data_IF_386616065436
#
_entry.id   IF_386616065436
#
_cell.length_a   1.000
_cell.length_b   1.000
_cell.length_c   1.000
_cell.angle_alpha   90.00
_cell.angle_beta   90.00
_cell.angle_gamma   90.00
#
_symmetry.space_group_name_H-M   'P 1'
#
loop_
_entity.id
_entity.type
_entity.pdbx_description
1 polymer ?
#
# COMPACT_ATOMS: atom_id res chain seq x y z
N UNK A 1 7.94 -9.92 -19.72
CA UNK A 1 7.08 -11.51 -19.67
C UNK A 1 6.53 -12.44 -20.43
N UNK A 2 6.53 -13.14 -20.91
CA UNK A 2 6.02 -14.45 -21.69
C UNK A 2 4.31 -15.13 -21.29
N UNK A 3 4.36 -14.85 -19.91
CA UNK A 3 3.64 -15.35 -19.30
C UNK A 3 2.23 -14.53 -18.64
N UNK A 4 1.90 -13.32 -19.44
CA UNK A 4 0.55 -12.71 -19.39
C UNK A 4 0.63 -11.64 -18.48
N UNK A 5 1.96 -12.01 -17.18
CA UNK A 5 2.19 -10.41 -16.98
C UNK A 5 2.22 -9.01 -17.03
N UNK A 6 1.56 -7.90 -16.67
CA UNK A 6 1.35 -6.51 -17.18
C UNK A 6 2.46 -6.02 -16.37
N UNK A 7 3.63 -5.54 -16.76
CA UNK A 7 4.60 -4.80 -16.53
C UNK A 7 4.18 -3.23 -16.62
N UNK A 8 4.22 -2.29 -15.25
CA UNK A 8 3.61 -0.99 -15.47
C UNK A 8 4.52 -0.16 -14.86
N UNK A 9 5.27 0.66 -16.06
CA UNK A 9 6.27 1.81 -15.58
C UNK A 9 5.66 3.48 -15.82
N UNK A 10 5.62 3.82 -14.87
CA UNK A 10 5.12 5.03 -14.79
C UNK A 10 6.15 5.89 -14.57
N UNK A 11 6.69 7.34 -15.41
CA UNK A 11 7.19 8.01 -15.67
C UNK A 11 6.51 9.49 -15.18
N UNK A 12 6.91 10.60 -14.03
CA UNK A 12 7.03 11.49 -13.65
C UNK A 12 8.25 12.26 -14.01
N UNK A 13 7.89 13.46 -15.14
CA UNK A 13 9.20 14.25 -15.57
C UNK A 13 8.89 15.49 -14.99
N UNK A 14 9.77 15.98 -14.15
CA UNK A 14 9.20 17.60 -13.97
C UNK A 14 10.43 18.58 -14.68
N UNK A 15 9.61 19.40 -15.47
CA UNK A 15 10.51 20.16 -16.47
C UNK A 15 10.72 21.43 -15.95
N UNK A 16 10.13 21.97 -14.84
CA UNK A 16 9.74 23.04 -14.11
C UNK A 16 9.86 22.79 -12.60
N UNK A 17 10.33 23.83 -11.60
CA UNK A 17 9.67 23.63 -10.06
C UNK A 17 8.83 23.35 -9.95
N UNK A 18 8.14 22.13 -9.14
CA UNK A 18 6.91 22.00 -8.55
C UNK A 18 6.91 21.56 -7.33
N UNK A 19 6.07 22.20 -6.27
CA UNK A 19 5.65 21.51 -5.16
C UNK A 19 4.32 20.79 -5.31
N UNK A 20 4.04 19.66 -4.87
CA UNK A 20 3.05 18.81 -4.48
C UNK A 20 3.19 18.10 -3.68
N UNK A 21 1.29 18.25 -2.97
CA UNK A 21 0.92 17.60 -1.47
C UNK A 21 0.78 15.82 -2.06
N UNK A 22 0.75 15.49 -3.34
CA UNK A 22 0.65 14.30 -3.39
C UNK A 22 1.04 13.73 -4.83
N UNK A 23 1.74 12.76 -5.37
CA UNK A 23 2.26 12.28 -6.21
C UNK A 23 1.54 10.52 -6.05
N UNK A 24 1.33 10.11 -6.80
CA UNK A 24 0.60 9.06 -6.35
C UNK A 24 -0.17 7.85 -7.91
N UNK A 25 0.05 6.86 -7.51
CA UNK A 25 -0.78 6.11 -8.91
C UNK A 25 -1.60 5.30 -8.35
N UNK A 26 -2.68 4.76 -8.66
CA UNK A 26 -3.28 3.41 -8.61
C UNK A 26 -3.95 2.82 -9.45
N UNK A 27 -4.30 1.86 -9.29
CA UNK A 27 -5.21 0.54 -9.92
C UNK A 27 -6.63 0.69 -9.40
N UNK A 28 -7.38 1.22 -9.84
CA UNK A 28 -8.93 1.23 -10.08
C UNK A 28 -9.57 0.22 -10.01
N UNK A 29 -10.73 -0.02 -8.84
CA UNK A 29 -11.10 -1.01 -8.47
C UNK A 29 -10.98 -2.37 -9.39
N UNK A 30 -9.89 -3.09 -9.31
CA UNK A 30 -9.35 -4.05 -9.78
C UNK A 30 -10.26 -4.82 -10.11
N UNK A 31 -11.04 -5.61 -9.52
CA UNK A 31 -12.06 -6.68 -8.96
C UNK A 31 -13.75 -5.96 -8.64
N UNK A 32 -13.36 -5.29 -7.90
CA UNK A 32 -14.68 -4.77 -6.67
C UNK A 32 -16.38 -3.99 -7.69
N UNK A 33 -15.97 -4.16 -8.90
CA UNK A 33 -16.75 -3.52 -9.98
C UNK A 33 -17.30 -4.35 -10.50
N UNK A 34 -17.02 -5.98 -10.03
CA UNK A 34 -18.21 -7.15 -10.63
C UNK A 34 -18.28 -7.72 -9.86
N UNK A 35 -17.44 -8.24 -8.53
CA UNK A 35 -17.85 -8.95 -7.54
C UNK A 35 -17.19 -8.34 -6.51
N UNK A 36 -18.35 -8.02 -5.71
CA UNK A 36 -18.50 -7.28 -4.09
C UNK A 36 -18.25 -8.23 -2.97
N UNK A 37 -18.09 -9.88 -3.29
CA UNK A 37 -17.15 -10.93 -2.60
C UNK A 37 -15.62 -10.39 -3.02
N UNK A 38 -15.08 -9.47 -2.97
CA UNK A 38 -13.54 -9.23 -3.47
C UNK A 38 -12.92 -8.84 -1.70
N UNK A 39 -11.84 -9.48 -1.67
CA UNK A 39 -11.05 -8.88 -0.45
C UNK A 39 -9.56 -8.45 -1.02
N UNK A 40 -9.18 -7.69 -0.31
CA UNK A 40 -7.78 -7.11 -0.34
C UNK A 40 -7.16 -8.00 0.80
N UNK A 41 -5.68 -9.05 -0.45
CA UNK A 41 -4.92 -9.13 0.72
C UNK A 41 -3.32 -8.89 0.50
N UNK A 42 -2.74 -8.94 1.93
CA UNK A 42 -1.36 -8.27 1.52
C UNK A 42 -0.74 -8.51 2.75
N UNK A 43 0.86 -8.68 2.71
CA UNK A 43 1.72 -8.75 4.24
C UNK A 43 0.79 -8.06 5.09
N UNK A 44 1.41 -8.49 6.56
CA UNK A 44 1.37 -7.23 7.46
C UNK A 44 2.42 -6.15 7.27
N UNK A 45 1.75 -5.02 7.34
CA UNK A 45 2.59 -4.07 7.44
C UNK A 45 3.76 -3.86 8.49
N UNK A 46 5.22 -3.48 7.82
CA UNK A 46 6.05 -3.09 8.64
C UNK A 46 6.20 -1.46 9.33
N UNK A 47 4.94 -0.78 8.87
CA UNK A 47 5.07 0.92 9.69
C UNK A 47 3.33 0.78 9.60
N UNK A 48 2.70 1.45 10.35
CA UNK A 48 1.41 1.78 10.08
C UNK A 48 1.12 2.89 11.02
N UNK A 49 0.44 4.09 10.65
CA UNK A 49 0.71 5.32 11.08
C UNK A 49 -1.04 5.01 12.07
N UNK A 50 -1.93 4.41 12.32
CA UNK A 50 -2.55 3.79 13.30
C UNK A 50 -2.17 3.57 14.44
N UNK A 51 -1.18 1.67 13.75
CA UNK A 51 -0.37 1.39 14.65
C UNK A 51 0.24 1.97 15.65
N UNK A 52 1.23 3.44 14.98
CA UNK A 52 2.12 4.12 15.62
C UNK A 52 1.06 5.22 16.50
N UNK A 53 0.02 5.40 16.32
CA UNK A 53 -0.44 6.04 17.06
C UNK A 53 -1.88 5.61 18.31
N UNK A 54 -2.00 4.17 17.98
CA UNK A 54 -2.49 3.30 19.13
C UNK A 54 -1.22 2.71 20.14
N UNK A 55 0.02 3.11 19.23
CA UNK A 55 1.17 2.25 20.33
C UNK A 55 1.55 0.85 20.43
N UNK A 56 0.64 0.37 19.37
CA UNK A 56 0.54 -0.81 19.49
C UNK A 56 1.51 -1.55 17.81
N UNK A 57 2.03 -2.89 18.10
CA UNK A 57 2.57 -3.26 16.54
C UNK A 57 1.43 -3.28 15.01
N UNK A 58 1.31 -3.16 14.01
CA UNK A 58 0.71 -3.59 13.05
C UNK A 58 0.37 -4.64 12.54
N UNK A 59 0.81 -5.64 13.45
CA UNK A 59 -0.03 -7.26 13.66
C UNK A 59 -0.91 -7.00 14.77
N UNK A 60 -0.71 -6.28 15.96
CA UNK A 60 -1.47 -6.35 16.66
C UNK A 60 -2.89 -5.61 16.24
N UNK A 61 -3.20 -4.45 15.53
CA UNK A 61 -4.18 -3.51 14.94
C UNK A 61 -4.47 -4.49 14.09
N UNK A 62 -4.27 -5.32 13.18
CA UNK A 62 -4.99 -6.14 12.51
C UNK A 62 -5.54 -7.04 13.18
N UNK A 63 -5.17 -7.58 13.73
CA UNK A 63 -6.14 -8.58 14.85
C UNK A 63 -6.75 -8.46 15.33
N UNK A 64 -7.11 -7.42 16.12
CA UNK A 64 -7.78 -6.45 17.15
C UNK A 64 -9.45 -6.49 15.91
N UNK A 65 -9.10 -6.42 14.74
CA UNK A 65 -10.16 -6.09 13.37
C UNK A 65 -10.38 -7.59 12.83
N UNK A 66 -10.49 -8.81 13.33
CA UNK A 66 -10.14 -9.74 12.81
C UNK A 66 -9.94 -10.12 11.12
N UNK A 67 -9.00 -9.71 10.96
CA UNK A 67 -8.64 -9.38 9.72
C UNK A 67 -6.97 -9.88 9.44
N UNK A 68 -6.21 -11.13 10.13
CA UNK A 68 -5.58 -11.22 9.68
C UNK A 68 -5.82 -12.98 9.62
N UNK A 69 -5.06 -13.58 8.35
CA UNK A 69 -5.30 -14.85 8.18
C UNK A 69 -3.94 -15.51 8.10
N UNK A 70 -3.66 -16.75 8.89
CA UNK A 70 -2.10 -17.41 8.74
C UNK A 70 -2.10 -17.93 7.69
N UNK A 71 -1.39 -18.04 6.62
CA UNK A 71 -1.00 -19.44 5.62
C UNK A 71 0.50 -19.81 6.07
N UNK A 72 0.32 -21.23 6.69
CA UNK A 72 1.64 -21.65 7.79
C UNK A 72 1.71 -20.68 8.47
N UNK A 73 2.79 -20.37 9.17
CA UNK A 73 3.15 -20.13 10.02
C UNK A 73 3.55 -18.02 9.85
N UNK A 74 2.84 -17.62 8.44
CA UNK A 74 3.14 -16.74 8.19
C UNK A 74 1.48 -15.56 8.03
N UNK A 75 1.28 -14.30 8.76
CA UNK A 75 0.56 -13.67 8.66
C UNK A 75 0.49 -12.78 7.80
N UNK A 76 -1.18 -12.94 6.93
CA UNK A 76 -1.73 -11.57 6.16
C UNK A 76 -2.77 -10.60 6.29
N UNK A 77 -2.52 -10.09 5.69
CA UNK A 77 -3.92 -8.88 6.04
C UNK A 77 -5.23 -9.67 5.00
N UNK A 78 -6.30 -9.60 5.57
CA UNK A 78 -7.00 -9.78 4.06
C UNK A 78 -8.34 -9.32 4.79
N UNK A 79 -8.78 -8.63 4.64
CA UNK A 79 -10.20 -7.76 4.25
C UNK A 79 -11.58 -7.55 3.55
N UNK A 80 -12.53 -7.08 3.54
CA UNK A 80 -13.02 -7.10 2.64
C UNK A 80 -12.89 -5.66 1.34
N UNK A 81 -13.00 -5.67 0.18
CA UNK A 81 -12.60 -4.54 -0.79
C UNK A 81 -13.71 -3.96 -0.51
N UNK A 82 -14.96 -4.14 -1.10
CA UNK A 82 -16.19 -3.01 -0.85
C UNK A 82 -16.74 -2.52 0.86
N UNK A 83 -16.38 -3.00 2.07
CA UNK A 83 -16.17 -2.83 2.90
C UNK A 83 -15.50 -1.83 3.02
N UNK A 84 -15.62 -0.54 4.69
CA UNK A 84 -14.95 0.13 5.20
C UNK A 84 -14.70 -0.05 6.57
N UNK A 85 -13.19 -0.41 6.48
CA UNK A 85 -12.84 -1.08 7.90
C UNK A 85 -12.53 0.57 8.65
N UNK A 86 -13.04 -0.28 10.13
CA UNK A 86 -13.68 1.43 11.25
C UNK A 86 -11.69 1.26 11.73
N UNK A 87 -11.38 2.37 12.49
CA UNK A 87 -12.18 3.73 12.43
C UNK A 87 -11.82 4.32 11.03
N UNK A 88 -13.03 5.13 11.05
CA UNK A 88 -13.03 6.35 9.69
C UNK A 88 -12.29 7.40 10.07
N UNK A 89 -11.85 7.99 8.65
CA UNK A 89 -11.13 9.19 8.67
C UNK A 89 -12.35 9.83 7.51
N UNK A 90 -12.73 10.94 7.94
CA UNK A 90 -13.94 11.66 7.12
C UNK A 90 -14.93 10.85 6.28
N UNK A 91 -15.20 10.02 7.17
CA UNK A 91 -16.77 8.74 6.64
C UNK A 91 -15.98 8.32 5.66
N UNK A 92 -14.60 7.55 5.55
CA UNK A 92 -14.02 6.70 4.80
C UNK A 92 -12.84 6.20 5.83
N UNK A 93 -12.70 4.55 5.42
CA UNK A 93 -11.25 4.09 5.79
C UNK A 93 -10.07 4.61 5.07
N UNK A 94 -9.50 4.86 6.10
CA UNK A 94 -7.93 5.81 5.64
C UNK A 94 -7.17 4.21 6.49
N UNK A 95 -6.19 4.13 5.73
CA UNK A 95 -4.78 3.48 6.09
C UNK A 95 -3.55 4.66 5.39
N UNK A 96 -2.76 4.50 6.08
CA UNK A 96 -1.67 5.00 5.23
C UNK A 96 -0.39 4.14 6.25
N UNK A 97 0.64 3.62 5.23
CA UNK A 97 1.30 2.30 5.62
C UNK A 97 2.83 2.60 4.85
N UNK A 98 3.52 1.68 5.37
CA UNK A 98 4.85 1.36 4.50
C UNK A 98 4.35 0.34 3.44
N UNK A 99 4.79 1.23 2.04
CA UNK A 99 4.76 -0.43 0.93
C UNK A 99 5.17 -1.48 0.75
N UNK A 100 4.53 -2.15 0.49
CA UNK A 100 5.31 -3.60 0.90
C UNK A 100 5.37 -4.57 -0.35
N UNK A 101 5.68 -5.56 0.11
CA UNK A 101 5.84 -6.03 -1.50
C UNK A 101 4.96 -6.57 -2.55
N UNK A 102 3.60 -6.53 -2.18
CA UNK A 102 2.60 -6.83 -3.02
C UNK A 102 0.94 -6.59 -2.13
N UNK A 103 0.53 -6.35 -2.37
CA UNK A 103 -1.14 -6.54 -2.59
C UNK A 103 -1.90 -6.53 -3.32
N UNK A 104 -3.17 -7.88 -3.46
CA UNK A 104 -3.99 -8.13 -4.04
C UNK A 104 -5.25 -7.92 -4.02
N UNK A 105 -5.94 -8.54 -5.00
CA UNK A 105 -7.85 -8.10 -5.21
C UNK A 105 -7.81 -9.58 -5.37
N UNK A 106 -9.01 -10.12 -4.33
CA UNK A 106 -9.39 -12.02 -4.45
C UNK A 106 -10.66 -12.01 -4.61
N UNK A 107 -11.26 -12.53 -5.43
CA UNK A 107 -13.20 -13.30 -5.55
C UNK A 107 -13.47 -14.19 -5.29
N UNK A 108 -13.70 -15.12 -4.09
CA UNK A 108 -14.07 -16.34 -4.29
C UNK A 108 -14.56 -16.95 -4.88
N UNK A 109 -15.94 -15.83 -5.50
CA UNK A 109 -16.55 -16.45 -6.35
C UNK A 109 -16.20 -16.73 -7.20
N UNK A 110 -15.26 -15.93 -7.98
CA UNK A 110 -14.98 -16.00 -9.20
C UNK A 110 -14.09 -16.78 -9.46
N UNK A 111 -13.28 -17.23 -8.19
CA UNK A 111 -11.84 -17.86 -8.55
C UNK A 111 -10.71 -17.28 -9.23
N UNK A 112 -10.68 -15.64 -8.76
CA UNK A 112 -10.12 -14.87 -10.24
C UNK A 112 -9.61 -13.77 -8.87
N UNK A 113 -8.40 -13.77 -9.06
CA UNK A 113 -7.34 -12.62 -8.58
C UNK A 113 -6.58 -11.49 -9.35
N UNK A 114 -6.20 -10.52 -8.84
CA UNK A 114 -5.17 -9.91 -9.74
C UNK A 114 -4.28 -9.36 -8.41
N UNK A 115 -3.16 -9.49 -8.72
CA UNK A 115 -2.22 -9.27 -7.85
C UNK A 115 -1.58 -7.53 -8.08
N UNK A 116 -1.03 -7.13 -7.35
CA UNK A 116 0.04 -5.44 -7.66
C UNK A 116 0.69 -6.21 -6.53
N UNK A 117 2.14 -6.40 -7.50
CA UNK A 117 3.54 -6.67 -7.22
C UNK A 117 4.64 -5.07 -7.32
N UNK A 118 5.75 -4.76 -5.94
CA UNK A 118 6.33 -4.08 -6.12
C UNK A 118 7.48 -4.52 -6.83
N UNK A 119 8.02 -3.95 -7.78
CA UNK A 119 9.55 -4.56 -8.22
C UNK A 119 10.44 -4.31 -7.32
N UNK A 120 10.55 -3.19 -6.25
CA UNK A 120 11.07 -2.90 -5.37
C UNK A 120 10.95 -1.99 -4.17
N UNK A 121 10.47 -3.00 -3.03
CA UNK A 121 10.64 -2.40 -1.81
C UNK A 121 11.03 -1.19 -0.93
N UNK A 122 10.22 -0.23 -0.64
CA UNK A 122 10.92 0.79 -0.12
C UNK A 122 11.63 0.74 1.16
N UNK A 123 12.86 0.63 1.88
CA UNK A 123 13.10 0.63 3.35
C UNK A 123 12.48 1.98 4.19
N UNK A 124 12.39 1.51 5.14
CA UNK A 124 11.57 2.60 6.03
C UNK A 124 13.00 2.70 7.10
N UNK A 125 12.78 4.49 7.34
CA UNK A 125 13.26 5.91 7.81
C UNK A 125 12.69 5.48 9.16
N UNK A 126 13.81 5.35 10.47
CA UNK A 126 13.44 5.72 11.55
C UNK A 126 12.63 7.21 11.90
N UNK A 127 13.15 8.54 10.81
CA UNK A 127 12.39 9.12 11.19
C UNK A 127 10.90 9.55 10.63
N UNK A 128 10.00 10.19 11.25
CA UNK A 128 8.51 10.11 11.37
C UNK A 128 8.15 10.97 9.69
N UNK A 129 8.74 11.63 9.93
CA UNK A 129 8.34 12.36 8.60
C UNK A 129 9.05 12.34 7.44
N UNK A 130 10.45 11.96 7.28
CA UNK A 130 10.69 11.15 6.52
C UNK A 130 9.90 10.08 5.50
N UNK A 131 9.83 9.41 6.42
CA UNK A 131 8.97 8.02 6.13
C UNK A 131 7.27 8.52 5.38
N UNK A 132 6.36 9.92 6.53
CA UNK A 132 5.20 9.94 6.25
C UNK A 132 5.40 10.46 4.30
N UNK A 133 6.46 11.43 4.66
CA UNK A 133 6.72 12.24 3.27
C UNK A 133 7.45 11.23 2.27
N UNK A 134 7.56 9.85 2.50
CA UNK A 134 8.19 9.18 1.26
C UNK A 134 7.63 8.20 0.31
N UNK A 135 7.65 7.19 -0.49
CA UNK A 135 7.13 6.21 -0.79
C UNK A 135 6.09 5.39 0.46
N UNK A 136 4.30 5.62 0.13
CA UNK A 136 3.74 4.77 1.10
C UNK A 136 2.71 4.49 0.40
N UNK A 137 1.72 3.17 0.95
CA UNK A 137 0.68 2.85 0.96
C UNK A 137 -0.29 3.42 1.52
N UNK A 138 -1.40 4.01 0.56
CA UNK A 138 -2.67 5.21 1.33
C UNK A 138 -3.83 4.40 0.82
N UNK A 139 -4.51 3.70 1.37
CA UNK A 139 -5.76 3.43 1.09
C UNK A 139 -6.86 4.59 1.52
N UNK A 140 -7.50 4.69 0.10
CA UNK A 140 -8.72 5.47 0.71
C UNK A 140 -9.99 5.33 -0.36
N UNK A 141 -11.27 5.12 0.12
CA UNK A 141 -12.42 4.84 -0.67
C UNK A 141 -12.22 3.73 -1.55
N UNK A 142 -11.81 2.90 -1.15
CA UNK A 142 -11.74 1.26 -1.23
C UNK A 142 -10.40 0.87 -2.02
N UNK A 143 -9.48 1.69 -2.53
CA UNK A 143 -8.56 1.32 -3.18
C UNK A 143 -7.32 2.19 -2.18
N UNK A 144 -6.24 0.96 -2.47
CA UNK A 144 -4.83 1.50 -2.48
C UNK A 144 -3.93 2.35 -3.49
N UNK A 145 -3.65 3.44 -2.83
CA UNK A 145 -2.73 4.28 -3.91
C UNK A 145 -1.09 4.44 -3.18
N UNK A 146 -0.25 4.49 -4.20
CA UNK A 146 0.97 4.44 -4.44
C UNK A 146 1.73 5.28 -4.81
N UNK A 147 2.57 6.10 -3.66
CA UNK A 147 3.18 7.20 -3.70
C UNK A 147 3.42 8.70 -2.41
N UNK A 148 3.95 9.66 -2.84
CA UNK A 148 3.87 10.66 -1.90
C UNK A 148 2.50 10.92 -1.54
N UNK A 149 2.65 11.16 -0.20
CA UNK A 149 1.05 11.86 0.08
C UNK A 149 1.51 12.46 2.05
N UNK A 150 1.26 14.17 1.59
CA UNK A 150 1.83 14.92 2.91
C UNK A 150 0.36 15.72 3.24
N UNK A 151 -0.58 15.10 3.11
CA UNK A 151 -1.35 15.87 3.78
C UNK A 151 -2.28 15.06 5.70
N UNK A 152 -1.73 15.54 6.22
CA UNK A 152 -2.07 15.07 7.76
C UNK A 152 -1.63 15.38 9.26
N UNK A 153 -1.34 16.99 9.10
CA UNK A 153 -0.64 17.44 10.44
C UNK A 153 -1.29 17.25 11.63
N UNK A 154 -2.59 18.00 11.53
CA UNK A 154 -3.20 17.62 12.75
C UNK A 154 -3.91 16.45 13.72
N UNK A 155 -3.95 15.50 12.11
CA UNK A 155 -4.37 14.21 12.87
C UNK A 155 -3.08 13.66 13.64
N UNK A 156 -2.45 13.44 13.19
CA UNK A 156 -1.01 12.99 13.72
C UNK A 156 -0.78 13.48 15.52
N UNK A 157 -0.85 14.73 15.63
CA UNK A 157 -0.79 15.45 16.81
C UNK A 157 -1.98 14.84 17.43
N UNK A 158 -3.31 14.15 16.90
CA UNK A 158 -4.70 14.03 18.04
C UNK A 158 -4.17 12.78 18.96
N UNK A 159 -3.44 11.97 19.05
CA UNK A 159 -2.22 11.09 19.65
C UNK A 159 -1.39 10.98 20.30
N UNK A 160 -1.07 10.87 21.59
CA UNK A 160 -0.25 11.13 22.34
C UNK A 160 1.13 10.58 22.10
N UNK A 161 1.48 9.50 21.35
CA UNK A 161 2.05 8.41 20.69
C UNK A 161 2.84 9.12 19.68
N UNK A 162 1.92 10.10 18.77
CA UNK A 162 2.58 10.55 17.61
C UNK A 162 3.03 11.96 17.78
N UNK A 163 2.11 13.07 18.76
CA UNK A 163 2.50 14.13 18.86
C UNK A 163 3.60 14.63 18.56
N UNK A 164 3.89 15.50 17.98
CA UNK A 164 5.02 16.58 17.41
C UNK A 164 6.01 15.50 17.01
N UNK A 165 5.70 14.10 16.40
CA UNK A 165 6.62 13.10 15.35
C UNK A 165 6.63 14.27 14.22
N UNK A 166 6.10 14.99 13.42
CA UNK A 166 6.11 16.11 12.54
C UNK A 166 5.79 17.32 12.38
N UNK A 167 6.21 17.96 11.79
CA UNK A 167 6.57 19.84 11.71
C UNK A 167 5.78 20.71 12.02
N UNK A 168 3.94 20.54 12.35
CA UNK A 168 3.23 21.53 12.33
C UNK A 168 3.29 22.71 10.68
N UNK A 169 4.55 23.04 10.48
CA UNK A 169 4.71 23.96 9.32
C UNK A 169 4.06 23.10 8.28
N UNK A 170 3.43 23.99 7.52
CA UNK A 170 2.74 23.62 5.93
C UNK A 170 3.60 23.32 5.27
N UNK A 171 4.70 24.34 4.75
CA UNK A 171 5.67 24.25 4.34
C UNK A 171 6.70 23.27 4.12
N UNK A 172 7.40 22.52 5.57
CA UNK A 172 7.59 21.32 5.44
C UNK A 172 7.11 19.75 5.32
N UNK A 173 5.77 20.07 4.62
CA UNK A 173 4.93 18.61 3.93
C UNK A 173 4.60 19.29 2.65
N UNK A 174 5.24 19.47 2.19
CA UNK A 174 5.46 19.63 0.49
C UNK A 174 6.62 18.42 -0.56
N UNK A 175 6.44 17.85 -1.32
CA UNK A 175 7.44 17.11 -2.33
C UNK A 175 7.69 18.10 -3.20
N UNK A 176 8.81 18.48 -3.18
CA UNK A 176 9.77 19.54 -3.75
C UNK A 176 10.28 18.77 -5.14
N UNK A 177 10.47 19.21 -6.28
CA UNK A 177 10.51 18.79 -7.55
C UNK A 177 11.35 19.83 -8.06
N UNK A 178 12.53 19.98 -8.54
CA UNK A 178 12.97 20.27 -9.45
C UNK A 178 13.14 20.17 -10.93
N UNK A 179 13.99 21.24 -11.83
CA UNK A 179 13.69 20.68 -13.09
C UNK A 179 14.72 19.77 -13.31
N UNK A 180 14.62 18.47 -14.16
CA UNK A 180 15.27 17.10 -14.27
C UNK A 180 14.81 16.14 -13.59
N UNK A 181 13.98 16.51 -12.17
CA UNK A 181 13.85 15.25 -11.01
C UNK A 181 12.91 14.23 -12.25
N UNK A 182 13.21 12.84 -11.60
CA UNK A 182 12.21 11.97 -12.37
C UNK A 182 11.67 11.02 -11.18
N UNK A 183 10.36 10.96 -10.92
CA UNK A 183 9.59 10.12 -10.11
C UNK A 183 9.02 8.95 -10.54
N UNK A 184 9.42 7.31 -10.68
CA UNK A 184 9.18 6.32 -11.25
C UNK A 184 8.39 5.10 -10.24
N UNK A 185 7.48 4.97 -10.97
CA UNK A 185 6.46 3.74 -10.13
C UNK A 185 6.31 2.52 -10.95
N UNK A 186 7.00 1.30 -10.42
CA UNK A 186 7.23 0.34 -11.77
C UNK A 186 6.50 -0.53 -10.66
N UNK A 187 5.65 -1.20 -11.31
CA UNK A 187 4.76 -2.69 -10.96
C UNK A 187 4.27 -3.76 -12.00
N UNK A 188 4.33 -4.92 -11.26
CA UNK A 188 3.86 -6.23 -12.08
C UNK A 188 2.35 -6.55 -11.84
N UNK A 189 1.24 -6.45 -13.03
CA UNK A 189 0.45 -6.36 -12.51
C UNK A 189 0.04 -8.35 -12.94
N UNK A 190 -0.28 -9.26 -12.28
CA UNK A 190 -0.86 -10.64 -12.65
C UNK A 190 -2.37 -11.18 -12.35
N UNK A 191 -2.94 -11.20 -13.43
CA UNK A 191 -3.88 -12.13 -13.18
C UNK A 191 -4.04 -13.71 -12.94
N UNK A 192 -5.11 -14.08 -12.05
CA UNK A 192 -4.88 -15.58 -11.62
C UNK A 192 -5.86 -16.35 -11.60
N UNK A 193 -5.91 -17.38 -10.99
CA UNK A 193 -7.01 -17.93 -10.63
C UNK A 193 -6.47 -18.65 -9.36
N UNK A 194 -6.97 -18.99 -8.21
CA UNK A 194 -6.89 -19.56 -7.19
C UNK A 194 -8.19 -20.05 -6.69
N UNK A 195 -8.31 -21.47 -5.61
CA UNK A 195 -9.42 -21.96 -5.73
C UNK A 195 -9.65 -21.48 -3.94
N UNK A 196 -8.85 -21.28 -3.36
CA UNK A 196 -9.00 -20.22 -1.62
C UNK A 196 -8.05 -18.68 -1.81
N UNK A 197 -8.59 -18.02 -0.66
CA UNK A 197 -7.75 -16.99 -0.16
C UNK A 197 -6.50 -17.61 0.37
N UNK A 198 -6.49 -18.58 0.85
CA UNK A 198 -4.82 -19.02 0.94
C UNK A 198 -4.23 -19.88 -0.36
N UNK A 199 -4.66 -20.46 -0.98
CA UNK A 199 -3.76 -20.35 -2.82
C UNK A 199 -3.86 -19.01 -3.52
N UNK A 200 -4.94 -18.20 -3.04
CA UNK A 200 -4.05 -16.69 -3.23
C UNK A 200 -3.31 -16.24 -2.87
N UNK A 201 -2.82 -16.29 -1.94
CA UNK A 201 -2.05 -15.42 -1.13
C UNK A 201 -0.59 -16.41 -1.56
N UNK A 202 -0.59 -18.08 -1.88
CA UNK A 202 0.28 -18.97 -2.10
C UNK A 202 0.59 -18.64 -3.38
N UNK A 203 -0.10 -18.07 -4.54
CA UNK A 203 0.34 -17.99 -5.77
C UNK A 203 0.90 -16.39 -6.20
N UNK A 204 0.51 -15.31 -4.93
CA UNK A 204 1.26 -14.45 -5.10
C UNK A 204 2.88 -14.19 -4.31
N UNK A 205 2.93 -14.67 -3.56
CA UNK A 205 4.39 -14.94 -2.88
C UNK A 205 5.05 -15.80 -3.76
N UNK A 206 4.92 -16.53 -4.52
CA UNK A 206 5.32 -17.29 -4.67
C UNK A 206 5.73 -16.27 -6.77
N UNK A 207 4.57 -15.67 -6.93
CA UNK A 207 5.16 -14.98 -8.45
C UNK A 207 6.13 -13.54 -7.97
N UNK A 208 5.80 -13.28 -6.78
CA UNK A 208 6.66 -12.39 -6.03
C UNK A 208 8.17 -12.37 -5.94
N UNK A 209 8.60 -13.96 -5.64
CA UNK A 209 9.56 -14.58 -5.53
C UNK A 209 10.35 -14.37 -6.86
N UNK A 210 9.79 -14.81 -7.68
CA UNK A 210 10.01 -15.10 -9.22
C UNK A 210 10.59 -13.69 -9.52
N UNK A 211 9.68 -12.86 -9.48
CA UNK A 211 10.15 -11.56 -9.71
C UNK A 211 11.08 -10.71 -9.53
N UNK A 212 11.01 -10.74 -7.89
CA UNK A 212 12.27 -10.18 -7.09
C UNK A 212 13.48 -10.83 -6.92
N UNK A 213 13.37 -12.38 -7.67
CA UNK A 213 14.79 -13.20 -8.19
C UNK A 213 15.59 -12.75 -9.15
N UNK A 214 14.62 -12.34 -10.06
CA UNK A 214 15.53 -11.90 -11.24
C UNK A 214 15.91 -10.20 -11.20
N UNK A 215 15.59 -9.74 -10.49
CA UNK A 215 16.19 -8.02 -10.07
C UNK A 215 17.56 -8.79 -9.27
N UNK A 216 18.76 -9.15 -10.15
CA UNK A 216 20.31 -9.20 -9.95
C UNK A 216 20.74 -8.64 -11.40
N UNK A 217 21.39 -7.59 -11.11
CA UNK A 217 22.09 -6.80 -11.68
C UNK A 217 21.52 -5.33 -12.86
N UNK A 218 21.51 -4.42 -11.39
CA UNK A 218 22.49 -3.19 -11.53
C UNK A 218 23.68 -2.72 -11.00
#
# INVERSE_FOLDING_TARGET
>A
FTNGDIVSRNIFEFGTYADLMKLQVMATRPLTDIAEDTVHTLPVFRRLLWADQLNITPLEYWLERNAIMYTGNKPYIVFPAVDSMRPLWWGATYIFASQESWRANYSPSLKTGIAEINMWVPPITANYQEWMGGPTWVYESREFRDGLFEWMPGEIDAFESTKGAISSKWEDYVAHFVAGDVYVFSKVYSVYNADSIADSIEFVELKKAEIHSLVFGE
#
